data_IF_049978905566
#
_entry.id   IF_049978905566
#
_cell.length_a   1.000
_cell.length_b   1.000
_cell.length_c   1.000
_cell.angle_alpha   90.00
_cell.angle_beta   90.00
_cell.angle_gamma   90.00
#
_symmetry.space_group_name_H-M   'P 1'
#
loop_
_entity.id
_entity.type
_entity.pdbx_description
1 polymer ?
#
# COMPACT_ATOMS: atom_id res chain seq x y z
N UNK A 1 -4.84 -11.58 -11.22
CA UNK A 1 -4.38 -11.53 -10.13
C UNK A 1 -4.07 -11.23 -9.26
N UNK A 2 -4.46 -11.84 -8.21
CA UNK A 2 -4.10 -11.96 -6.74
C UNK A 2 -3.62 -11.66 -6.36
N UNK A 3 -2.86 -10.56 -5.71
CA UNK A 3 -1.71 -9.12 -5.69
C UNK A 3 -1.48 -9.90 -4.12
N UNK A 4 -2.32 -10.67 -3.36
CA UNK A 4 -2.88 -10.33 -2.12
C UNK A 4 -3.05 -11.62 -1.50
N UNK A 5 -2.15 -12.52 -1.29
CA UNK A 5 -2.50 -13.94 -0.64
C UNK A 5 -3.03 -13.62 1.08
N UNK A 6 -3.80 -14.62 1.48
CA UNK A 6 -4.19 -14.16 2.73
C UNK A 6 -2.97 -15.07 3.89
N UNK A 7 -2.21 -15.81 3.43
CA UNK A 7 -1.09 -16.08 4.36
C UNK A 7 -0.20 -15.45 4.83
N UNK A 8 0.17 -14.46 3.50
CA UNK A 8 1.10 -12.93 3.77
C UNK A 8 1.01 -11.58 3.92
N UNK A 9 -0.45 -11.26 3.77
CA UNK A 9 -1.05 -10.57 4.34
C UNK A 9 -2.20 -10.22 5.16
N UNK A 10 -2.19 -9.00 6.42
CA UNK A 10 -3.62 -8.66 6.71
C UNK A 10 -4.36 -7.73 5.70
N UNK A 11 -5.59 -8.08 5.77
CA UNK A 11 -6.77 -7.39 5.63
C UNK A 11 -7.39 -6.36 6.60
N UNK A 12 -7.51 -5.22 6.67
CA UNK A 12 -7.86 -4.46 7.69
C UNK A 12 -8.90 -3.39 7.22
N UNK A 13 -10.27 -3.37 7.81
CA UNK A 13 -10.59 -1.94 7.15
C UNK A 13 -11.62 -1.73 8.56
N UNK A 14 -10.98 -0.12 8.85
CA UNK A 14 -11.35 0.70 9.91
C UNK A 14 -13.10 1.16 10.11
N UNK A 15 -13.07 1.79 11.09
CA UNK A 15 -14.47 2.73 11.08
C UNK A 15 -14.92 3.64 10.63
N UNK A 16 -13.88 3.85 9.58
CA UNK A 16 -14.28 5.41 8.77
C UNK A 16 -14.07 4.96 7.36
N UNK A 17 -13.82 3.19 6.95
CA UNK A 17 -13.91 2.63 5.91
C UNK A 17 -12.64 2.96 5.27
N UNK A 18 -11.36 3.28 5.28
CA UNK A 18 -10.32 3.10 5.04
C UNK A 18 -9.64 2.02 5.17
N UNK A 19 -8.96 1.51 4.12
CA UNK A 19 -9.16 0.00 3.77
C UNK A 19 -7.14 -0.01 3.85
N UNK A 20 -6.76 -1.24 4.58
CA UNK A 20 -5.49 -1.75 4.64
C UNK A 20 -4.74 -2.87 4.36
N UNK A 21 -4.11 -3.00 3.56
CA UNK A 21 -3.45 -4.30 3.46
C UNK A 21 -2.38 -4.65 4.13
N UNK A 22 -1.31 -4.67 4.83
CA UNK A 22 0.01 -5.29 5.35
C UNK A 22 0.52 -6.37 5.08
N UNK A 23 2.16 -5.90 5.00
CA UNK A 23 2.49 -7.71 4.74
C UNK A 23 2.68 -8.27 6.30
N UNK A 24 2.61 -9.52 6.50
CA UNK A 24 3.07 -10.47 8.16
C UNK A 24 4.26 -10.07 8.40
N UNK A 25 5.20 -9.58 7.78
CA UNK A 25 6.65 -9.43 8.00
C UNK A 25 6.86 -8.07 8.13
N UNK A 26 5.67 -6.75 7.92
CA UNK A 26 6.02 -5.61 8.28
C UNK A 26 6.83 -5.07 7.38
N UNK A 27 6.86 -5.40 6.16
CA UNK A 27 7.49 -4.85 5.01
C UNK A 27 6.82 -3.69 4.12
N UNK A 28 5.66 -4.03 3.78
CA UNK A 28 4.84 -3.46 2.70
C UNK A 28 3.31 -3.57 3.76
N UNK A 29 3.21 -1.67 3.27
CA UNK A 29 2.17 -1.06 3.34
C UNK A 29 1.40 -0.90 1.99
N UNK A 30 -0.08 -0.82 2.06
CA UNK A 30 -0.97 -0.36 0.93
C UNK A 30 -2.13 0.19 1.69
N UNK A 31 -2.69 1.84 1.79
CA UNK A 31 -3.65 2.32 1.98
C UNK A 31 -4.94 2.32 1.57
N UNK A 32 -6.26 2.30 1.48
CA UNK A 32 -7.13 3.12 0.25
C UNK A 32 -8.13 3.85 1.41
N UNK A 33 -8.09 5.30 1.61
CA UNK A 33 -8.72 6.08 1.99
C UNK A 33 -9.85 6.58 1.17
N UNK A 34 -11.13 6.71 1.33
CA UNK A 34 -11.98 6.73 -0.33
C UNK A 34 -12.55 8.19 0.36
N UNK A 35 -12.42 8.75 1.13
CA UNK A 35 -12.43 10.31 1.36
C UNK A 35 -11.47 11.02 1.84
N UNK A 36 -10.60 10.41 1.68
CA UNK A 36 -8.97 11.36 1.92
C UNK A 36 -8.82 10.89 3.18
N UNK A 37 -7.04 10.79 3.49
CA UNK A 37 -6.61 10.54 4.60
C UNK A 37 -6.72 11.88 5.44
N UNK A 38 -7.10 12.29 6.83
CA UNK A 38 -7.03 13.74 7.38
C UNK A 38 -5.96 14.00 7.35
N UNK A 39 -5.83 15.25 7.60
CA UNK A 39 -4.99 16.21 7.47
C UNK A 39 -3.39 15.96 6.55
N UNK A 40 -4.14 15.61 5.30
CA UNK A 40 -3.41 15.39 3.81
C UNK A 40 -3.78 16.14 2.87
N UNK A 41 -3.33 16.60 1.85
CA UNK A 41 -4.30 17.26 0.71
C UNK A 41 -4.39 16.03 -0.42
N UNK A 42 -5.58 15.81 -0.50
CA UNK A 42 -6.32 14.57 -0.96
C UNK A 42 -5.98 13.32 -1.10
N UNK A 43 -5.14 13.24 0.02
CA UNK A 43 -4.42 11.53 -0.22
C UNK A 43 -5.41 10.38 -0.05
N UNK A 44 -5.88 9.96 -1.42
CA UNK A 44 -6.55 8.82 -1.57
C UNK A 44 -6.24 7.39 -1.29
N UNK A 45 -4.71 7.31 -1.68
CA UNK A 45 -3.87 5.97 -1.54
C UNK A 45 -2.90 6.14 -1.04
N UNK A 46 -1.89 5.27 -0.50
CA UNK A 46 -0.62 5.08 0.11
C UNK A 46 0.25 3.78 0.32
N UNK A 47 1.17 4.28 -0.82
CA UNK A 47 2.23 2.85 -0.63
C UNK A 47 3.19 3.06 0.83
N UNK A 48 3.62 2.59 1.24
CA UNK A 48 4.50 2.40 2.23
C UNK A 48 5.64 0.96 1.74
N UNK A 49 7.36 1.09 1.63
CA UNK A 49 7.83 0.01 2.00
C UNK A 49 9.34 0.54 2.72
N UNK A 50 9.14 -0.74 4.13
CA UNK A 50 10.34 -0.43 5.07
C UNK A 50 11.68 -1.00 4.08
N UNK A 51 12.24 0.07 4.42
CA UNK A 51 13.86 -0.19 3.83
C UNK A 51 14.31 -1.89 4.76
N UNK A 52 15.22 -1.86 3.79
CA UNK A 52 16.79 -2.94 4.66
C UNK A 52 17.86 -2.21 5.30
N UNK A 53 18.86 -3.13 5.98
CA UNK A 53 19.83 -2.18 6.38
C UNK A 53 20.71 -1.51 4.88
N UNK A 54 20.47 -2.21 3.58
CA UNK A 54 21.78 -1.21 2.81
C UNK A 54 20.19 -0.59 1.79
N UNK A 55 19.61 -0.75 1.98
CA UNK A 55 18.41 0.15 1.01
C UNK A 55 17.51 1.20 1.22
N UNK A 56 17.21 1.95 1.12
CA UNK A 56 16.43 3.18 2.01
C UNK A 56 15.06 2.64 1.98
N UNK A 57 14.04 2.51 2.88
CA UNK A 57 12.43 2.66 2.29
C UNK A 57 12.00 3.79 1.51
N UNK A 58 10.62 3.26 1.23
CA UNK A 58 10.03 4.53 0.48
C UNK A 58 8.76 4.86 0.94
N UNK A 59 7.84 5.60 0.48
CA UNK A 59 6.74 6.04 0.59
C UNK A 59 5.89 6.68 -0.99
N UNK A 60 4.84 6.50 -1.37
CA UNK A 60 4.32 7.23 -2.68
C UNK A 60 2.69 7.40 -2.08
N UNK A 61 1.96 8.41 -2.58
CA UNK A 61 0.73 8.59 -2.17
C UNK A 61 0.18 8.74 -3.41
N UNK A 62 -1.02 8.60 -3.51
CA UNK A 62 -1.76 8.96 -4.80
C UNK A 62 -3.29 9.91 -4.20
N UNK A 63 -3.63 10.66 -5.41
CA UNK A 63 -5.03 11.02 -4.96
C UNK A 63 -6.35 10.32 -5.25
N UNK A 64 -7.51 10.70 -4.42
CA UNK A 64 -8.57 9.69 -4.56
C UNK A 64 -9.08 9.43 -5.80
N UNK A 65 -8.63 10.19 -6.80
CA UNK A 65 -9.07 10.21 -8.46
C UNK A 65 -8.75 9.16 -8.77
N UNK A 66 -7.44 8.83 -8.36
CA UNK A 66 -6.24 7.54 -9.00
C UNK A 66 -7.00 6.68 -9.46
N UNK A 67 -7.09 6.18 -10.47
CA UNK A 67 -7.59 4.80 -11.17
C UNK A 67 -7.22 3.65 -10.34
N UNK A 68 -7.77 3.00 -9.52
CA UNK A 68 -7.21 1.58 -9.04
C UNK A 68 -6.17 0.76 -9.57
N UNK A 69 -6.58 0.83 -10.82
CA UNK A 69 -5.51 -0.30 -11.89
C UNK A 69 -4.27 0.72 -11.71
N UNK A 70 -3.95 1.74 -11.92
CA UNK A 70 -2.83 2.49 -11.63
C UNK A 70 -1.85 2.25 -10.59
N UNK A 71 -2.68 2.01 -9.43
CA UNK A 71 -1.99 1.93 -8.17
C UNK A 71 -2.34 0.26 -8.00
N UNK A 72 -2.77 -0.56 -8.59
CA UNK A 72 -2.55 -1.63 -8.71
C UNK A 72 -1.36 -1.99 -9.18
N UNK A 73 -1.04 -1.59 -10.10
CA UNK A 73 0.13 -1.88 -11.45
C UNK A 73 1.44 -1.48 -10.37
N UNK A 74 1.19 -0.12 -9.87
CA UNK A 74 2.23 0.15 -8.93
C UNK A 74 2.61 -0.84 -8.21
N UNK A 75 1.68 -1.40 -7.13
CA UNK A 75 1.74 -2.64 -5.96
C UNK A 75 2.31 -3.69 -6.51
N UNK A 76 2.01 -4.24 -7.57
CA UNK A 76 2.72 -5.08 -8.51
C UNK A 76 4.05 -5.24 -8.43
N UNK A 77 4.73 -4.05 -8.79
CA UNK A 77 6.18 -3.36 -9.64
C UNK A 77 6.71 -4.02 -7.88
N UNK A 78 6.29 -2.77 -6.66
CA UNK A 78 6.94 -3.58 -5.54
C UNK A 78 7.07 -4.20 -5.20
N UNK A 79 6.07 -5.16 -5.35
CA UNK A 79 5.75 -6.51 -4.59
C UNK A 79 6.73 -7.45 -5.11
N UNK A 80 7.16 -7.37 -6.84
CA UNK A 80 7.81 -7.79 -7.47
C UNK A 80 9.84 -7.59 -7.36
N UNK A 81 9.67 -6.65 -7.01
CA UNK A 81 11.12 -6.44 -6.28
C UNK A 81 11.33 -6.60 -5.30
N UNK A 82 10.41 -6.46 -4.33
CA UNK A 82 10.71 -6.87 -2.79
C UNK A 82 11.03 -8.11 -2.58
N UNK A 83 10.67 -9.39 -3.48
CA UNK A 83 10.46 -10.49 -3.25
C UNK A 83 12.03 -11.11 -3.88
N UNK A 84 12.84 -9.85 -4.23
CA UNK A 84 14.42 -10.31 -5.29
C UNK A 84 14.83 -9.76 -3.91
N UNK A 85 14.53 -9.21 -3.14
CA UNK A 85 15.70 -8.58 -1.47
C UNK A 85 15.82 -9.70 -0.50
#
# INVERSE_FOLDING_TARGET
MDQFSAEDFHLVVDDRADVHVNSKDGRFYLGWFPLGRPGTDREGWKIAVTGTATMPGYQVSFDVETPADIVAAAVARVLETSRLL
#
